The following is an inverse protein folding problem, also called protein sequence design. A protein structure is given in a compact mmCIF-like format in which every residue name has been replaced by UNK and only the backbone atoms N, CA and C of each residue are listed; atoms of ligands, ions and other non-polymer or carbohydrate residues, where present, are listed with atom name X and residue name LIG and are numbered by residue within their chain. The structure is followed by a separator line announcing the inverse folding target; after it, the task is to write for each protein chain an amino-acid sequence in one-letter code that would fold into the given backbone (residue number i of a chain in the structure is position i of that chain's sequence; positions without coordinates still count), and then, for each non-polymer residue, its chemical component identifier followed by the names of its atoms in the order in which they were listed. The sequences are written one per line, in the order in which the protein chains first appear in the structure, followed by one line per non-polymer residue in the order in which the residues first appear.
data_IF_240155627899
#
_entry.id   IF_240155627899
#
_cell.length_a   1.000
_cell.length_b   1.000
_cell.length_c   1.000
_cell.angle_alpha   90.00
_cell.angle_beta   90.00
_cell.angle_gamma   90.00
#
_symmetry.space_group_name_H-M   'P 1'
#
loop_
_entity.id
_entity.type
_entity.pdbx_description
1 polymer ?
#
# COMPACT_ATOMS: atom_id res chain seq x y z
N UNK A 1 -6.23 -29.37 -9.05
CA UNK A 1 -5.60 -27.74 -9.77
C UNK A 1 -5.21 -27.16 -8.92
N UNK A 2 -3.81 -26.72 -8.67
CA UNK A 2 -3.10 -26.04 -7.48
C UNK A 2 -3.66 -24.57 -7.29
N UNK A 3 -4.16 -24.42 -6.19
CA UNK A 3 -5.04 -23.12 -5.66
C UNK A 3 -4.44 -21.90 -5.05
N UNK A 4 -3.14 -21.65 -6.26
CA UNK A 4 -2.30 -20.88 -5.64
C UNK A 4 -2.72 -19.47 -5.68
N UNK A 5 -3.08 -19.24 -4.40
CA UNK A 5 -3.64 -17.85 -4.04
C UNK A 5 -2.51 -16.92 -4.03
N UNK A 6 -2.66 -15.93 -5.22
CA UNK A 6 -2.06 -14.74 -4.98
C UNK A 6 -2.29 -13.86 -3.75
N UNK A 7 -0.97 -13.42 -3.63
CA UNK A 7 -1.10 -12.55 -2.49
C UNK A 7 -0.30 -11.40 -2.82
N UNK A 8 -1.05 -9.81 -2.77
CA UNK A 8 -0.82 -8.63 -3.08
C UNK A 8 -0.09 -8.22 -2.01
N UNK A 9 1.01 -7.55 -1.97
CA UNK A 9 2.18 -6.82 -1.08
C UNK A 9 2.39 -5.43 -1.96
N UNK A 10 2.08 -4.26 -1.05
CA UNK A 10 1.68 -2.81 -1.58
C UNK A 10 3.15 -2.36 -1.35
N UNK A 11 3.85 -1.51 -1.70
CA UNK A 11 4.66 -0.41 -0.94
C UNK A 11 4.65 0.80 -1.32
N UNK A 12 3.81 1.67 -1.93
CA UNK A 12 3.08 2.68 -1.97
C UNK A 12 3.59 3.51 -0.81
N UNK A 13 3.24 3.50 0.44
CA UNK A 13 3.49 4.13 1.28
C UNK A 13 5.11 4.23 1.81
N UNK A 14 5.66 3.32 1.46
CA UNK A 14 7.34 3.48 1.75
C UNK A 14 8.29 3.69 0.57
N UNK A 15 7.85 3.01 -0.39
CA UNK A 15 8.44 4.02 -1.54
C UNK A 15 8.12 4.65 -2.55
N UNK A 16 7.09 4.73 -2.37
CA UNK A 16 6.10 5.84 -2.89
C UNK A 16 7.11 7.11 -1.63
N UNK A 17 6.79 6.94 -0.72
CA UNK A 17 7.82 8.65 0.15
C UNK A 17 8.83 8.54 0.06
N UNK A 18 9.57 7.63 -0.59
CA UNK A 18 11.43 7.72 -0.72
C UNK A 18 11.66 8.42 -2.29
N UNK A 19 10.46 8.69 -3.10
CA UNK A 19 10.47 9.22 -4.42
C UNK A 19 10.15 10.67 -3.93
N UNK A 20 12.17 11.38 -4.95
CA UNK A 20 11.76 12.27 -4.45
C UNK A 20 10.75 13.78 -5.09
N UNK A 21 10.38 14.85 -4.05
CA UNK A 21 9.36 15.44 -4.31
C UNK A 21 8.28 15.32 -3.82
N UNK A 22 7.73 13.56 -3.35
CA UNK A 22 6.70 13.47 -2.84
C UNK A 22 6.89 13.07 -1.36
N UNK A 23 5.98 13.92 -0.80
CA UNK A 23 5.71 13.68 0.62
C UNK A 23 4.27 13.54 1.17
N UNK A 24 3.90 12.56 2.22
CA UNK A 24 2.84 12.05 2.57
C UNK A 24 2.71 12.69 4.38
N UNK A 25 1.83 13.30 4.15
CA UNK A 25 0.83 14.02 5.56
C UNK A 25 0.68 12.18 6.41
N UNK A 26 0.41 12.73 7.65
CA UNK A 26 -0.09 11.57 7.99
C UNK A 26 -1.40 11.47 7.81
N UNK A 27 -1.84 12.00 7.58
CA UNK A 27 -3.80 12.09 6.91
C UNK A 27 -3.71 11.30 5.61
N UNK A 28 -2.58 11.86 4.73
CA UNK A 28 -1.99 11.09 3.21
C UNK A 28 -2.15 9.51 3.76
N UNK A 29 -1.56 9.07 4.36
CA UNK A 29 -1.15 7.64 4.91
C UNK A 29 -2.29 6.83 5.38
N UNK A 30 -2.91 7.61 6.23
CA UNK A 30 -4.32 6.84 6.51
C UNK A 30 -5.23 6.91 5.38
N UNK A 31 -5.16 7.76 4.68
CA UNK A 31 -6.27 7.62 3.30
C UNK A 31 -6.20 6.42 2.64
N UNK A 32 -4.56 6.85 2.02
CA UNK A 32 -4.10 5.69 1.35
C UNK A 32 -4.49 4.34 1.65
N UNK A 33 -4.32 4.21 2.87
CA UNK A 33 -4.15 3.02 3.78
C UNK A 33 -5.23 1.88 3.55
N UNK A 34 -6.38 3.35 4.06
CA UNK A 34 -7.95 2.86 3.85
C UNK A 34 -8.17 2.58 2.61
N UNK A 35 -7.88 3.07 1.48
CA UNK A 35 -8.10 2.80 0.02
C UNK A 35 -7.10 1.56 -0.80
N UNK A 36 -6.39 1.02 -0.16
CA UNK A 36 -5.76 -0.34 0.09
C UNK A 36 -6.59 -1.07 0.16
N UNK A 37 -6.49 -1.32 1.72
CA UNK A 37 -7.71 -2.09 2.21
C UNK A 37 -8.85 -2.24 1.98
N UNK A 38 -9.35 -1.48 1.39
CA UNK A 38 -10.73 -1.36 0.41
C UNK A 38 -10.28 -2.41 -0.93
N UNK A 39 -9.26 -2.10 -1.48
CA UNK A 39 -8.96 -3.15 -2.82
C UNK A 39 -8.79 -4.42 -2.47
N UNK A 40 -8.45 -4.94 -0.78
CA UNK A 40 -8.13 -5.92 -0.82
C UNK A 40 -6.84 -6.26 -0.57
N UNK A 41 -5.70 -5.32 -0.10
CA UNK A 41 -4.50 -5.36 -0.55
C UNK A 41 -4.29 -6.60 0.70
N UNK A 42 -3.26 -7.58 0.53
CA UNK A 42 -3.29 -8.76 1.67
C UNK A 42 -1.71 -7.73 2.65
N UNK A 43 -1.13 -7.16 1.74
CA UNK A 43 -0.47 -5.89 2.93
C UNK A 43 -0.16 -5.02 2.74
N UNK A 44 0.19 -3.48 3.08
CA UNK A 44 0.89 -2.59 3.06
C UNK A 44 2.15 -2.37 3.71
N UNK A 45 2.97 -1.63 2.94
CA UNK A 45 4.05 -1.31 3.21
C UNK A 45 4.11 0.33 4.16
N UNK A 46 4.14 1.00 5.38
CA UNK A 46 4.01 1.85 5.28
C UNK A 46 5.64 2.92 6.09
#
# INVERSE_FOLDING_TARGET
MSDKRIYLYDCTLRDGAQTQGVDFSAADKNAIAGDLDRLGVDYVEG
#
